data_IF_990515486149
#
_entry.id   IF_990515486149
#
_cell.length_a   1.000
_cell.length_b   1.000
_cell.length_c   1.000
_cell.angle_alpha   90.00
_cell.angle_beta   90.00
_cell.angle_gamma   90.00
#
_symmetry.space_group_name_H-M   'P 1'
#
loop_
_entity.id
_entity.type
_entity.pdbx_description
1 polymer ?
#
# COMPACT_ATOMS: atom_id res chain seq x y z
N UNK A 1 -72.75 -56.20 -7.71
CA UNK A 1 -71.86 -55.55 -8.71
C UNK A 1 -70.90 -56.90 -9.42
N UNK A 2 -70.75 -56.49 -10.74
CA UNK A 2 -69.76 -57.66 -11.01
C UNK A 2 -68.56 -57.79 -10.76
N UNK A 3 -67.88 -58.67 -10.85
CA UNK A 3 -66.48 -59.12 -10.60
C UNK A 3 -65.62 -57.97 -11.57
N UNK A 4 -65.78 -58.15 -12.69
CA UNK A 4 -65.38 -57.38 -13.69
C UNK A 4 -65.21 -55.54 -13.98
N UNK A 5 -66.95 -55.10 -12.99
CA UNK A 5 -66.77 -54.35 -12.31
C UNK A 5 -65.65 -53.66 -11.19
N UNK A 6 -65.72 -54.11 -10.44
CA UNK A 6 -64.65 -54.49 -9.30
C UNK A 6 -63.14 -54.40 -9.84
N UNK A 7 -62.72 -55.40 -10.84
CA UNK A 7 -61.57 -55.03 -11.38
C UNK A 7 -61.32 -53.39 -12.35
N UNK A 8 -62.70 -53.45 -12.88
CA UNK A 8 -62.13 -51.77 -13.66
C UNK A 8 -61.65 -50.98 -12.86
N UNK A 9 -62.55 -50.79 -11.38
CA UNK A 9 -62.53 -49.58 -10.53
C UNK A 9 -60.90 -49.88 -9.93
N UNK A 10 -60.36 -50.68 -9.65
CA UNK A 10 -59.24 -50.99 -9.20
C UNK A 10 -58.30 -50.72 -10.03
N UNK A 11 -58.13 -50.46 -11.46
CA UNK A 11 -57.91 -50.48 -12.69
C UNK A 11 -57.63 -48.77 -12.56
N UNK A 12 -58.88 -48.18 -12.64
CA UNK A 12 -58.91 -46.49 -12.58
C UNK A 12 -58.15 -46.03 -11.35
N UNK A 13 -58.44 -46.63 -10.35
CA UNK A 13 -57.87 -46.23 -8.68
C UNK A 13 -55.92 -46.18 -9.12
N UNK A 14 -55.72 -46.97 -9.86
CA UNK A 14 -54.14 -47.31 -10.27
C UNK A 14 -53.77 -46.52 -10.50
N UNK A 15 -54.57 -46.29 -11.85
CA UNK A 15 -54.31 -44.97 -13.17
C UNK A 15 -54.37 -43.87 -12.34
N UNK A 16 -55.14 -43.29 -11.33
CA UNK A 16 -55.35 -41.88 -11.21
C UNK A 16 -53.97 -42.07 -10.23
N UNK A 17 -53.52 -43.19 -9.58
CA UNK A 17 -52.46 -42.86 -8.76
C UNK A 17 -50.70 -42.54 -9.18
N UNK A 18 -51.05 -43.63 -10.35
CA UNK A 18 -49.41 -43.06 -11.33
C UNK A 18 -49.71 -41.39 -11.35
N UNK A 19 -51.12 -41.07 -12.12
CA UNK A 19 -51.23 -39.76 -12.91
C UNK A 19 -50.78 -39.04 -11.39
N UNK A 20 -51.34 -38.61 -10.07
CA UNK A 20 -50.44 -38.26 -9.01
C UNK A 20 -49.10 -38.28 -8.79
N UNK A 21 -48.26 -39.50 -9.03
CA UNK A 21 -47.07 -39.47 -8.52
C UNK A 21 -46.76 -39.03 -9.47
N UNK A 22 -47.01 -39.05 -10.82
CA UNK A 22 -46.19 -38.39 -12.39
C UNK A 22 -45.99 -36.97 -11.78
N UNK A 23 -47.01 -36.49 -11.70
CA UNK A 23 -47.24 -34.91 -11.36
C UNK A 23 -46.44 -34.82 -10.17
N UNK A 24 -45.97 -35.56 -9.21
CA UNK A 24 -45.84 -35.21 -8.23
C UNK A 24 -43.97 -34.98 -8.05
N UNK A 25 -43.80 -36.12 -8.80
CA UNK A 25 -42.16 -35.92 -9.29
C UNK A 25 -41.91 -35.13 -10.49
N UNK A 26 -42.76 -35.00 -11.41
CA UNK A 26 -42.41 -33.25 -12.04
C UNK A 26 -42.32 -32.23 -11.37
N UNK A 27 -43.00 -31.88 -10.45
CA UNK A 27 -43.24 -30.72 -9.68
C UNK A 27 -41.45 -30.84 -9.23
N UNK A 28 -40.98 -32.16 -8.25
CA UNK A 28 -39.76 -31.98 -7.28
C UNK A 28 -38.90 -31.44 -8.48
N UNK A 29 -38.83 -32.27 -9.61
CA UNK A 29 -37.68 -32.07 -10.70
C UNK A 29 -37.91 -30.33 -10.98
N UNK A 30 -38.84 -29.96 -11.21
CA UNK A 30 -39.04 -28.38 -11.78
C UNK A 30 -38.38 -27.55 -10.63
N UNK A 31 -38.71 -28.46 -9.40
CA UNK A 31 -37.93 -27.65 -8.38
C UNK A 31 -36.19 -27.77 -7.93
N UNK A 32 -35.98 -28.86 -7.78
CA UNK A 32 -34.54 -29.27 -8.40
C UNK A 32 -33.73 -28.24 -9.67
N UNK A 33 -34.02 -28.06 -10.51
CA UNK A 33 -33.73 -27.30 -11.65
C UNK A 33 -33.56 -25.68 -10.78
N UNK A 34 -34.57 -25.59 -10.92
CA UNK A 34 -34.70 -24.48 -10.42
C UNK A 34 -33.77 -23.68 -9.31
N UNK A 35 -33.84 -24.27 -7.65
CA UNK A 35 -32.62 -24.10 -7.33
C UNK A 35 -31.12 -24.44 -7.87
N UNK A 36 -30.79 -25.20 -8.49
CA UNK A 36 -29.63 -25.72 -8.98
C UNK A 36 -28.91 -24.56 -10.42
N UNK A 37 -30.22 -24.09 -10.97
CA UNK A 37 -30.29 -22.46 -11.57
C UNK A 37 -30.17 -21.13 -11.23
N UNK A 38 -30.64 -20.76 -9.56
CA UNK A 38 -30.17 -20.21 -9.09
C UNK A 38 -28.83 -19.98 -8.42
N UNK A 39 -28.36 -21.74 -8.00
CA UNK A 39 -26.90 -21.74 -7.16
C UNK A 39 -25.93 -21.11 -8.31
N UNK A 40 -26.07 -21.61 -9.69
CA UNK A 40 -25.30 -21.70 -10.98
C UNK A 40 -25.75 -19.76 -11.40
N UNK A 41 -26.29 -19.22 -11.34
CA UNK A 41 -26.61 -18.04 -11.17
C UNK A 41 -26.20 -17.12 -10.21
N UNK A 42 -26.02 -17.42 -8.89
CA UNK A 42 -25.73 -16.28 -8.17
C UNK A 42 -23.30 -17.06 -7.97
N UNK A 43 -22.99 -18.23 -8.74
CA UNK A 43 -22.04 -18.51 -8.65
C UNK A 43 -21.52 -17.62 -9.87
N UNK A 44 -22.18 -17.80 -10.79
CA UNK A 44 -21.32 -16.37 -11.96
C UNK A 44 -21.52 -14.90 -11.59
N UNK A 45 -22.48 -14.82 -10.85
CA UNK A 45 -22.55 -13.23 -10.41
C UNK A 45 -21.50 -12.89 -9.24
N UNK A 46 -21.04 -13.99 -8.64
CA UNK A 46 -19.61 -13.91 -7.44
C UNK A 46 -18.23 -13.96 -8.67
N UNK A 47 -18.24 -15.04 -9.32
CA UNK A 47 -17.29 -14.70 -10.27
C UNK A 47 -17.11 -13.62 -10.78
N UNK A 48 -18.20 -13.08 -11.88
CA UNK A 48 -18.18 -11.83 -12.33
C UNK A 48 -17.10 -10.46 -11.03
N UNK A 49 -17.72 -10.43 -10.06
CA UNK A 49 -17.44 -9.33 -9.19
C UNK A 49 -16.54 -9.63 -8.83
N UNK A 50 -15.76 -10.89 -8.33
CA UNK A 50 -14.24 -11.15 -8.40
C UNK A 50 -13.56 -10.61 -9.33
N UNK A 51 -13.56 -10.92 -10.71
CA UNK A 51 -12.79 -10.27 -11.59
C UNK A 51 -12.83 -9.09 -11.27
N UNK A 52 -13.70 -8.18 -11.36
CA UNK A 52 -14.00 -7.11 -11.41
C UNK A 52 -13.28 -6.41 -10.17
N UNK A 53 -13.33 -6.50 -9.43
CA UNK A 53 -12.32 -6.31 -8.01
C UNK A 53 -10.81 -6.76 -8.35
N UNK A 54 -10.54 -8.09 -8.74
CA UNK A 54 -9.06 -8.72 -8.81
C UNK A 54 -8.52 -6.95 -10.08
N UNK A 55 -9.20 -6.86 -11.09
CA UNK A 55 -9.00 -5.87 -12.23
C UNK A 55 -8.65 -4.35 -11.32
N UNK A 56 -9.31 -3.90 -10.40
CA UNK A 56 -9.20 -2.45 -9.87
C UNK A 56 -8.27 -2.39 -9.54
N UNK A 57 -8.14 -3.92 -8.46
CA UNK A 57 -7.19 -3.81 -7.56
C UNK A 57 -5.52 -4.14 -8.18
N UNK A 58 -5.18 -4.55 -9.35
CA UNK A 58 -3.90 -4.71 -10.42
C UNK A 58 -4.08 -3.43 -10.82
N UNK A 59 -5.25 -2.20 -11.00
CA UNK A 59 -5.09 -1.34 -11.45
C UNK A 59 -4.46 -0.55 -10.31
N UNK A 60 -4.90 -0.60 -9.29
CA UNK A 60 -4.78 0.51 -7.88
C UNK A 60 -2.99 0.02 -7.70
N UNK A 61 -2.54 -0.67 -7.85
CA UNK A 61 -1.45 -1.26 -7.50
C UNK A 61 -0.76 -0.46 -8.57
N UNK A 62 -0.39 -1.05 -9.86
CA UNK A 62 0.02 -0.28 -10.81
C UNK A 62 0.40 1.31 -10.94
N UNK A 63 -0.70 2.08 -10.22
CA UNK A 63 -0.83 3.65 -9.94
C UNK A 63 -0.17 4.27 -8.57
N UNK A 64 0.13 2.82 -7.91
CA UNK A 64 0.84 2.80 -6.43
C UNK A 64 2.53 2.87 -6.71
N UNK A 65 2.69 1.86 -7.76
CA UNK A 65 4.45 1.80 -8.04
C UNK A 65 4.32 2.66 -8.59
N UNK A 66 3.87 3.30 -9.92
CA UNK A 66 4.26 4.45 -10.86
C UNK A 66 4.48 5.67 -9.99
N UNK A 67 3.46 6.03 -8.79
CA UNK A 67 3.68 7.11 -7.60
C UNK A 67 5.10 6.78 -6.68
N UNK A 68 5.12 5.81 -6.45
CA UNK A 68 6.48 5.43 -5.48
C UNK A 68 7.87 5.86 -6.52
N UNK A 69 7.66 5.02 -7.75
CA UNK A 69 8.99 5.19 -9.05
C UNK A 69 8.86 6.98 -8.99
N UNK A 70 8.22 7.61 -9.31
CA UNK A 70 8.31 8.83 -9.21
C UNK A 70 8.88 9.58 -8.41
N UNK A 71 8.50 9.58 -6.71
CA UNK A 71 9.10 10.17 -5.89
C UNK A 71 10.41 9.32 -5.88
N UNK A 72 10.68 7.97 -5.75
CA UNK A 72 12.73 7.96 -5.80
C UNK A 72 12.96 8.38 -6.59
N UNK A 73 12.51 9.12 -8.27
CA UNK A 73 13.38 9.58 -9.06
C UNK A 73 13.41 11.37 -8.32
N UNK A 74 12.72 11.47 -7.61
CA UNK A 74 12.56 13.04 -7.33
C UNK A 74 13.78 12.92 -6.08
N UNK A 75 13.65 12.22 -5.21
CA UNK A 75 14.42 12.18 -4.15
C UNK A 75 15.95 11.49 -4.51
N UNK A 76 16.29 10.95 -5.55
CA UNK A 76 17.30 10.48 -6.39
C UNK A 76 18.05 12.12 -6.70
N UNK A 77 16.92 12.77 -7.72
CA UNK A 77 17.69 14.02 -8.01
C UNK A 77 18.05 14.93 -6.90
N UNK A 78 17.56 15.40 -5.52
CA UNK A 78 17.39 16.01 -4.85
C UNK A 78 18.89 15.69 -3.78
N UNK A 79 19.21 14.53 -3.89
CA UNK A 79 20.67 13.91 -3.17
C UNK A 79 21.62 14.27 -4.13
N UNK A 80 21.41 14.60 -5.44
CA UNK A 80 22.98 14.38 -6.34
C UNK A 80 22.59 15.75 -6.31
N UNK A 81 22.08 16.67 -5.70
CA UNK A 81 22.15 18.49 -5.39
C UNK A 81 22.45 18.86 -4.42
N UNK A 82 22.39 18.06 -2.87
CA UNK A 82 22.32 17.90 -2.05
C UNK A 82 24.30 18.00 -1.60
N UNK A 83 24.59 18.68 -0.77
CA UNK A 83 26.10 18.93 -0.70
C UNK A 83 25.88 17.63 0.74
N UNK A 84 26.52 16.83 1.07
CA UNK A 84 26.33 16.17 2.11
C UNK A 84 26.23 17.06 3.70
N UNK A 85 24.99 16.30 4.13
CA UNK A 85 24.19 16.99 5.30
C UNK A 85 25.61 16.82 6.27
N UNK A 86 26.17 17.46 6.48
CA UNK A 86 27.07 17.39 7.64
C UNK A 86 26.77 17.85 8.70
N UNK A 87 25.89 16.56 9.59
CA UNK A 87 25.74 16.21 10.89
C UNK A 87 26.69 16.08 11.76
N UNK A 88 27.17 17.20 12.05
CA UNK A 88 27.64 17.15 13.02
C UNK A 88 27.11 16.98 14.61
N UNK A 89 27.58 15.56 14.81
CA UNK A 89 27.56 14.92 16.22
C UNK A 89 28.03 15.57 17.03
N UNK A 90 27.35 16.30 18.18
CA UNK A 90 27.61 17.40 19.26
C UNK A 90 28.98 16.18 19.64
N UNK A 91 29.96 16.78 20.01
CA UNK A 91 31.30 16.49 20.79
C UNK A 91 30.67 16.39 22.28
N UNK A 92 30.59 15.28 22.97
CA UNK A 92 30.34 15.11 24.14
C UNK A 92 31.57 14.99 25.63
N UNK A 93 32.78 15.28 24.68
CA UNK A 93 33.94 15.07 25.46
C UNK A 93 33.49 16.33 27.06
N UNK A 94 33.96 15.73 28.36
CA UNK A 94 33.96 16.82 29.56
C UNK A 94 35.13 17.69 29.22
N UNK A 95 36.04 17.19 28.49
CA UNK A 95 37.61 17.40 28.00
C UNK A 95 37.25 18.59 27.02
N UNK A 96 36.68 18.60 26.23
CA UNK A 96 36.47 19.32 24.62
C UNK A 96 37.17 20.52 24.72
N UNK A 97 37.66 20.82 24.34
CA UNK A 97 38.28 22.88 24.02
C UNK A 97 37.86 23.42 22.31
N UNK A 98 36.93 24.22 23.00
CA UNK A 98 36.12 24.62 21.84
C UNK A 98 37.07 25.66 21.01
N UNK A 99 38.22 25.96 21.86
CA UNK A 99 39.05 26.98 21.04
C UNK A 99 40.07 26.57 20.08
N UNK A 100 41.16 25.06 20.75
CA UNK A 100 41.43 23.77 19.81
C UNK A 100 40.71 23.26 18.77
N UNK A 101 39.36 23.14 18.59
CA UNK A 101 38.34 23.00 17.86
C UNK A 101 38.57 23.63 16.54
N UNK A 102 38.17 25.12 16.82
CA UNK A 102 37.95 25.78 15.74
C UNK A 102 39.33 26.47 15.29
N UNK A 103 40.44 26.62 15.97
CA UNK A 103 41.59 26.53 15.13
C UNK A 103 41.67 25.27 14.54
N UNK A 104 41.75 24.09 14.66
CA UNK A 104 41.95 22.91 14.05
C UNK A 104 40.81 22.88 13.19
N UNK A 105 40.21 23.52 13.24
CA UNK A 105 39.51 23.63 11.42
C UNK A 105 39.39 24.24 10.68
N UNK A 106 40.55 25.00 10.85
CA UNK A 106 41.66 25.83 9.96
C UNK A 106 40.85 27.61 10.36
N UNK A 107 40.47 28.42 11.68
CA UNK A 107 39.73 29.38 11.85
C UNK A 107 40.75 29.96 12.48
N UNK A 108 40.96 31.08 11.77
CA UNK A 108 42.48 31.94 12.95
C UNK A 108 41.03 33.09 14.12
N UNK A 109 41.59 32.80 15.14
CA UNK A 109 41.13 33.46 16.07
C UNK A 109 41.63 34.59 17.07
N UNK A 110 42.29 35.15 16.08
CA UNK A 110 43.10 36.53 16.93
C UNK A 110 42.65 37.61 16.43
N UNK A 111 41.32 37.26 15.70
CA UNK A 111 40.64 39.18 15.57
C UNK A 111 40.10 39.55 16.93
N UNK A 112 40.05 40.91 17.11
CA UNK A 112 39.55 41.01 18.07
C UNK A 112 37.96 41.47 17.99
N UNK A 113 37.51 40.97 17.24
CA UNK A 113 35.31 40.53 17.19
C UNK A 113 35.65 39.71 17.84
N UNK A 114 36.71 38.60 17.78
CA UNK A 114 36.04 37.08 18.00
C UNK A 114 36.06 36.72 19.43
N UNK A 115 34.84 35.95 20.38
CA UNK A 115 34.78 36.18 21.88
C UNK A 115 34.77 34.65 21.79
N UNK A 116 35.59 33.75 22.44
CA UNK A 116 35.35 32.61 22.23
C UNK A 116 35.30 32.28 24.35
N UNK A 117 34.44 31.00 24.63
CA UNK A 117 34.17 30.95 25.69
C UNK A 117 34.33 29.15 26.03
N UNK A 118 34.28 28.39 26.60
CA UNK A 118 34.52 26.85 27.00
C UNK A 118 32.95 26.30 26.18
N UNK A 119 31.93 26.82 25.96
CA UNK A 119 31.37 26.42 25.27
C UNK A 119 30.21 27.02 24.12
N UNK A 120 31.04 28.47 23.90
CA UNK A 120 29.96 29.33 22.83
C UNK A 120 31.33 29.74 22.20
N UNK A 121 31.78 30.56 20.84
CA UNK A 121 31.77 31.31 20.19
C UNK A 121 31.04 32.13 19.46
N UNK A 122 31.48 33.89 19.63
CA UNK A 122 30.38 34.63 19.15
C UNK A 122 31.70 35.78 18.55
N UNK A 123 31.11 35.93 17.10
CA UNK A 123 32.16 37.38 16.60
C UNK A 123 31.89 36.69 15.01
N UNK A 124 32.84 37.11 14.00
CA UNK A 124 32.79 36.70 12.26
C UNK A 124 34.49 36.40 12.29
N UNK A 125 34.04 34.81 12.01
CA UNK A 125 35.26 33.90 11.63
C UNK A 125 35.53 34.26 10.06
N UNK A 126 36.82 34.50 9.55
CA UNK A 126 37.47 34.09 8.13
C UNK A 126 37.35 32.45 7.90
N UNK A 127 36.80 32.60 6.42
CA UNK A 127 36.77 31.17 5.99
C UNK A 127 36.38 30.92 4.91
N UNK A 128 37.34 30.51 4.28
CA UNK A 128 37.55 29.91 2.51
C UNK A 128 36.24 29.72 2.12
N UNK A 129 35.68 30.59 1.10
CA UNK A 129 34.88 30.21 0.14
C UNK A 129 34.70 28.72 -0.48
N UNK A 130 33.91 28.29 -1.48
CA UNK A 130 33.63 27.65 -1.93
C UNK A 130 34.76 26.84 -3.00
N UNK A 131 34.46 25.50 -3.49
CA UNK A 131 35.46 25.19 -4.10
C UNK A 131 36.06 26.03 -5.58
N UNK A 132 35.00 26.85 -6.19
CA UNK A 132 34.72 27.50 -7.27
C UNK A 132 35.68 28.79 -7.02
N UNK A 133 35.59 29.30 -6.21
CA UNK A 133 36.84 30.80 -5.95
C UNK A 133 37.10 30.69 -3.97
N UNK A 134 38.29 30.25 -3.84
CA UNK A 134 39.27 30.68 -3.05
C UNK A 134 39.55 31.49 -2.54
N UNK A 135 38.16 32.26 -1.88
CA UNK A 135 38.59 33.69 -1.26
C UNK A 135 38.07 33.66 0.24
N UNK A 136 38.73 34.33 0.82
CA UNK A 136 38.28 34.20 2.41
C UNK A 136 37.74 35.30 2.77
N UNK A 137 36.49 34.98 2.75
CA UNK A 137 35.31 35.47 3.21
C UNK A 137 34.89 35.63 5.41
N UNK A 138 33.94 36.54 5.34
CA UNK A 138 33.82 36.89 6.86
C UNK A 138 32.39 36.49 7.17
N UNK A 139 32.38 35.35 8.22
CA UNK A 139 31.07 34.50 8.33
C UNK A 139 30.95 34.82 9.87
#
# INVERSE_FOLDING_TARGET
>A
MNLKDKEQEKLNEIEEMIAVAKLEKMTVLEHQLRERYNELLHCHDEHVKRVELEQKLANELQNREYLIQSQVKLREKSRMQERPLTRYLPIRSLDFDLRAHIEGAGHLLDSSHIHVTSTSCRGFLLKMGGMKFKTWNRR
#
